data_IF_855542146140
#
_entry.id   IF_855542146140
#
_cell.length_a   1.000
_cell.length_b   1.000
_cell.length_c   1.000
_cell.angle_alpha   90.00
_cell.angle_beta   90.00
_cell.angle_gamma   90.00
#
_symmetry.space_group_name_H-M   'P 1'
#
loop_
_entity.id
_entity.type
_entity.pdbx_description
1 polymer ?
#
# COMPACT_ATOMS: atom_id res chain seq x y z
N UNK A 1 -22.68 -47.23 -39.52
CA UNK A 1 -23.06 -47.04 -38.09
C UNK A 1 -21.68 -47.21 -37.32
N UNK A 2 -20.80 -46.17 -37.13
CA UNK A 2 -21.54 -45.25 -35.95
C UNK A 2 -20.97 -43.86 -36.23
N UNK A 3 -22.39 -42.80 -36.21
CA UNK A 3 -22.27 -41.33 -36.01
C UNK A 3 -22.06 -41.58 -34.49
N UNK A 4 -21.62 -40.22 -34.08
CA UNK A 4 -22.01 -40.08 -32.57
C UNK A 4 -21.10 -40.50 -31.34
N UNK A 5 -19.76 -39.33 -31.25
CA UNK A 5 -19.43 -38.99 -30.12
C UNK A 5 -18.34 -37.80 -30.54
N UNK A 6 -19.24 -36.55 -30.75
CA UNK A 6 -19.74 -35.64 -30.04
C UNK A 6 -18.71 -35.04 -29.41
N UNK A 7 -17.85 -33.91 -29.56
CA UNK A 7 -18.51 -32.57 -28.67
C UNK A 7 -18.04 -32.39 -27.10
N UNK A 8 -17.02 -32.11 -26.99
CA UNK A 8 -16.76 -32.12 -25.15
C UNK A 8 -15.54 -32.37 -24.93
N UNK A 9 -14.20 -31.83 -24.88
CA UNK A 9 -14.85 -30.69 -23.94
C UNK A 9 -13.68 -29.22 -25.02
N UNK A 10 -14.42 -28.81 -25.78
CA UNK A 10 -14.55 -27.27 -25.87
C UNK A 10 -15.52 -27.05 -24.75
N UNK A 11 -14.89 -26.04 -23.79
CA UNK A 11 -15.54 -25.71 -22.02
C UNK A 11 -14.89 -26.74 -21.10
N UNK A 12 -13.64 -26.35 -20.61
CA UNK A 12 -13.49 -25.98 -19.04
C UNK A 12 -12.43 -24.97 -19.00
N UNK A 13 -13.24 -23.70 -18.62
CA UNK A 13 -12.54 -22.50 -18.01
C UNK A 13 -11.34 -21.98 -18.64
N UNK A 14 -11.74 -20.96 -19.47
CA UNK A 14 -11.82 -19.60 -19.60
C UNK A 14 -11.55 -19.22 -17.63
N UNK A 15 -10.27 -19.94 -17.23
CA UNK A 15 -9.76 -19.41 -16.17
C UNK A 15 -9.19 -18.18 -16.24
N UNK A 16 -10.18 -16.99 -16.01
CA UNK A 16 -9.75 -15.59 -15.77
C UNK A 16 -9.00 -16.01 -14.63
N UNK A 17 -8.10 -16.67 -14.42
CA UNK A 17 -7.07 -16.86 -13.08
C UNK A 17 -7.24 -14.79 -12.87
N UNK A 18 -8.06 -14.02 -12.44
CA UNK A 18 -7.49 -13.27 -11.50
C UNK A 18 -6.34 -13.41 -10.40
N UNK A 19 -5.12 -13.11 -10.92
CA UNK A 19 -4.39 -12.59 -10.29
C UNK A 19 -4.42 -12.35 -8.89
N UNK A 20 -4.58 -12.53 -8.15
CA UNK A 20 -4.74 -11.96 -6.83
C UNK A 20 -3.41 -11.83 -6.24
N UNK A 21 -3.09 -10.82 -5.66
CA UNK A 21 -1.45 -11.15 -4.87
C UNK A 21 -1.81 -11.75 -3.61
N UNK A 22 -0.66 -12.95 -3.54
CA UNK A 22 -1.16 -13.38 -2.47
C UNK A 22 -0.75 -13.12 -0.98
N UNK A 23 -1.09 -13.58 0.46
CA UNK A 23 -0.52 -12.57 1.94
C UNK A 23 0.44 -12.84 1.87
N UNK A 24 1.45 -14.19 1.38
CA UNK A 24 2.83 -14.29 1.31
C UNK A 24 3.45 -13.96 0.24
N UNK A 25 2.94 -13.51 -0.81
CA UNK A 25 3.63 -11.92 -1.64
C UNK A 25 3.78 -11.17 -0.83
N UNK A 26 2.61 -10.38 -0.47
CA UNK A 26 2.49 -9.02 0.04
C UNK A 26 3.49 -8.40 1.14
N UNK A 27 3.75 -10.04 1.80
CA UNK A 27 4.48 -10.03 2.56
C UNK A 27 5.80 -9.79 2.45
N UNK A 28 6.23 -10.73 1.53
CA UNK A 28 7.72 -10.85 0.52
C UNK A 28 8.10 -9.35 0.44
N UNK A 29 6.78 -8.55 0.07
CA UNK A 29 6.99 -7.36 -0.75
C UNK A 29 7.43 -6.53 0.06
N UNK A 30 6.37 -6.55 1.05
CA UNK A 30 6.83 -5.58 2.26
C UNK A 30 7.94 -5.73 3.00
N UNK A 31 9.02 -6.88 3.32
CA UNK A 31 10.00 -7.44 3.45
C UNK A 31 10.84 -6.71 2.98
N UNK A 32 11.14 -6.56 1.44
CA UNK A 32 12.21 -6.37 0.80
C UNK A 32 12.38 -4.93 0.96
N UNK A 33 11.00 -4.04 0.44
CA UNK A 33 10.54 -2.32 0.55
C UNK A 33 11.11 -2.18 2.05
N UNK A 34 10.95 -3.00 2.99
CA UNK A 34 11.23 -2.22 4.20
C UNK A 34 12.39 -2.46 4.63
N UNK A 35 13.30 -3.62 3.81
CA UNK A 35 15.04 -3.65 4.46
C UNK A 35 15.53 -2.21 3.28
N UNK A 36 14.96 -2.22 2.05
CA UNK A 36 15.69 -0.93 1.45
C UNK A 36 15.44 0.81 2.59
N UNK A 37 14.44 0.13 2.47
CA UNK A 37 13.67 1.92 3.19
C UNK A 37 14.61 2.24 4.62
N UNK A 38 14.77 1.02 5.29
CA UNK A 38 15.68 1.57 6.75
C UNK A 38 17.10 1.86 5.93
N UNK A 39 17.68 1.48 4.85
CA UNK A 39 19.15 1.50 4.42
C UNK A 39 18.67 3.13 3.65
N UNK A 40 17.93 3.64 3.18
CA UNK A 40 17.49 5.09 2.69
C UNK A 40 17.58 5.67 3.93
N UNK A 41 17.16 4.97 5.17
CA UNK A 41 16.73 6.00 6.57
C UNK A 41 17.73 6.12 6.90
N UNK A 42 18.89 5.29 7.02
CA UNK A 42 20.18 5.31 7.70
C UNK A 42 21.26 6.17 6.60
N UNK A 43 21.19 6.59 5.31
CA UNK A 43 21.99 7.04 4.51
C UNK A 43 21.69 8.13 4.68
N UNK A 44 20.26 8.75 4.66
CA UNK A 44 19.61 10.12 4.70
C UNK A 44 19.63 11.10 5.99
N UNK A 45 19.79 9.90 7.09
CA UNK A 45 19.49 10.48 8.16
C UNK A 45 20.87 10.88 9.17
N UNK A 46 21.39 11.88 9.33
CA UNK A 46 22.65 11.89 10.18
C UNK A 46 22.04 12.35 11.22
N UNK A 47 22.09 10.68 12.42
CA UNK A 47 21.55 10.20 13.43
C UNK A 47 23.02 10.63 14.36
N UNK A 48 22.38 11.67 15.04
CA UNK A 48 23.72 11.51 16.55
C UNK A 48 23.35 10.97 17.67
N UNK A 49 23.88 11.23 18.76
CA UNK A 49 24.19 10.47 20.57
C UNK A 49 22.83 9.06 20.69
N UNK A 50 21.37 9.29 20.47
CA UNK A 50 20.50 8.69 20.55
C UNK A 50 19.69 8.06 19.60
N UNK A 51 20.99 7.31 18.54
CA UNK A 51 20.14 6.56 17.38
C UNK A 51 19.62 5.21 18.29
N UNK A 52 19.40 4.62 18.79
CA UNK A 52 18.90 3.49 19.45
C UNK A 52 17.38 3.51 19.69
N UNK A 53 16.95 5.09 20.54
CA UNK A 53 15.91 5.33 20.90
C UNK A 53 14.94 5.65 19.68
N UNK A 54 15.75 6.29 18.30
CA UNK A 54 14.91 6.38 16.97
C UNK A 54 14.89 5.30 16.42
N UNK A 55 15.80 4.17 16.68
CA UNK A 55 15.50 2.65 15.69
C UNK A 55 14.36 2.01 16.44
N UNK A 56 13.99 2.08 17.65
CA UNK A 56 13.62 1.22 18.18
C UNK A 56 11.60 1.71 18.31
N UNK A 57 11.74 3.23 17.85
CA UNK A 57 10.76 4.13 17.46
C UNK A 57 10.49 3.66 15.84
N UNK A 58 11.18 4.04 14.99
CA UNK A 58 11.01 3.52 13.40
C UNK A 58 10.51 1.88 12.88
N UNK A 59 11.06 1.25 14.09
CA UNK A 59 10.83 -0.10 14.18
C UNK A 59 9.59 -0.74 14.09
N UNK A 60 8.85 0.19 15.44
CA UNK A 60 6.87 0.23 15.98
C UNK A 60 6.51 0.76 15.16
N UNK A 61 7.30 1.86 14.09
CA UNK A 61 6.01 2.52 12.87
C UNK A 61 5.96 1.86 11.98
N UNK A 62 7.43 0.86 11.72
CA UNK A 62 7.49 0.24 10.33
C UNK A 62 6.44 -0.75 10.10
N UNK A 63 6.02 -1.45 11.84
CA UNK A 63 4.98 -2.86 11.95
C UNK A 63 3.71 -2.10 11.66
N UNK A 64 3.43 -0.97 12.24
CA UNK A 64 2.00 -0.35 11.89
C UNK A 64 1.42 -0.08 10.53
N UNK A 65 2.88 0.35 9.63
CA UNK A 65 2.61 0.97 8.39
C UNK A 65 2.50 0.15 7.78
N UNK A 66 2.64 -1.31 7.72
CA UNK A 66 2.61 -2.17 7.10
C UNK A 66 1.23 -2.93 7.18
N UNK A 67 0.89 -2.34 8.02
CA UNK A 67 -1.08 -3.04 8.05
C UNK A 67 -1.82 -2.11 7.33
N UNK A 68 -0.96 -0.89 6.92
CA UNK A 68 -1.89 0.44 6.03
C UNK A 68 -1.09 -0.06 4.76
N UNK A 69 -0.21 -0.38 4.67
CA UNK A 69 -0.05 -1.30 3.12
C UNK A 69 -0.82 -2.00 3.02
N UNK A 70 -1.36 -3.48 3.26
CA UNK A 70 -1.97 -4.19 3.21
C UNK A 70 -3.21 -3.87 2.85
N UNK A 71 -4.06 -3.22 3.58
CA UNK A 71 -5.13 -2.08 4.00
C UNK A 71 -5.04 -1.57 2.22
N UNK A 72 -3.99 -1.04 1.57
CA UNK A 72 -3.72 -0.48 0.14
C UNK A 72 -3.80 -1.13 -0.65
N UNK A 73 -3.04 -1.89 -0.67
CA UNK A 73 -3.03 -3.66 -1.87
C UNK A 73 -4.52 -3.89 -2.06
N UNK A 74 -5.49 -3.93 -0.64
CA UNK A 74 -7.12 -4.39 -0.85
C UNK A 74 -7.44 -3.49 -1.46
N UNK A 75 -7.67 -2.21 -1.07
CA UNK A 75 -8.32 -1.14 -2.05
C UNK A 75 -7.83 -1.10 -3.43
N UNK A 76 -6.54 -1.05 -3.79
CA UNK A 76 -6.24 -1.06 -5.04
C UNK A 76 -6.43 -2.70 -5.78
N UNK A 77 -6.87 -3.68 -5.46
CA UNK A 77 -7.21 -5.49 -5.63
C UNK A 77 -8.88 -4.56 -5.99
N UNK A 78 -9.63 -4.15 -5.00
CA UNK A 78 -10.86 -3.71 -5.20
C UNK A 78 -11.09 -3.15 -6.38
N UNK A 79 -10.40 -2.27 -6.99
CA UNK A 79 -10.58 -0.82 -7.91
C UNK A 79 -10.06 -1.84 -8.98
N UNK A 80 -9.05 -2.59 -9.02
CA UNK A 80 -8.38 -3.00 -10.25
C UNK A 80 -9.92 -4.34 -10.26
N UNK A 81 -10.59 -4.73 -9.65
CA UNK A 81 -11.39 -5.78 -9.82
C UNK A 81 -12.63 -5.41 -10.44
N UNK A 82 -12.95 -4.42 -9.71
CA UNK A 82 -14.52 -3.50 -10.25
C UNK A 82 -14.55 -2.83 -11.34
N UNK A 83 -13.43 -1.89 -11.63
CA UNK A 83 -13.48 -0.96 -12.46
C UNK A 83 -14.39 -0.92 -13.75
N UNK A 84 -14.18 -1.96 -14.52
CA UNK A 84 -14.99 -2.06 -15.78
C UNK A 84 -16.61 -2.08 -15.51
N UNK A 85 -16.98 -2.29 -13.83
CA UNK A 85 -18.31 -2.52 -13.34
C UNK A 85 -18.87 -2.07 -12.16
N UNK A 86 -18.20 -0.74 -11.92
CA UNK A 86 -18.85 0.07 -10.50
C UNK A 86 -20.13 0.65 -10.62
N UNK A 87 -20.59 0.77 -9.72
CA UNK A 87 -22.12 1.40 -9.22
C UNK A 87 -21.55 2.73 -8.64
N UNK A 88 -22.53 3.53 -8.58
CA UNK A 88 -21.91 4.77 -7.97
C UNK A 88 -21.75 4.65 -6.75
N UNK A 89 -22.88 3.88 -5.36
CA UNK A 89 -22.28 3.62 -4.16
C UNK A 89 -20.69 2.73 -4.43
N UNK A 90 -20.60 1.76 -5.10
CA UNK A 90 -18.84 1.16 -5.19
C UNK A 90 -18.33 2.01 -5.21
N UNK A 91 -17.99 3.51 -6.06
CA UNK A 91 -17.27 4.23 -6.53
C UNK A 91 -17.30 5.19 -4.91
N UNK A 92 -18.46 5.46 -4.30
CA UNK A 92 -18.09 6.47 -3.03
C UNK A 92 -18.05 5.25 -2.14
N UNK A 93 -17.82 4.27 -1.64
CA UNK A 93 -17.18 3.65 -1.01
C UNK A 93 -15.58 3.42 -1.38
N UNK A 94 -15.08 3.47 -2.47
CA UNK A 94 -13.45 3.09 -2.41
C UNK A 94 -13.06 4.53 -2.52
N UNK A 95 -14.01 6.15 -2.90
CA UNK A 95 -13.45 7.07 -2.23
C UNK A 95 -13.20 7.02 -1.07
N UNK A 96 -14.24 6.83 -0.26
CA UNK A 96 -14.13 7.13 1.14
C UNK A 96 -13.28 5.84 1.70
N UNK A 97 -12.72 4.80 1.21
CA UNK A 97 -11.66 3.81 1.84
C UNK A 97 -10.69 4.36 1.42
N UNK A 98 -10.26 5.17 0.55
CA UNK A 98 -8.82 5.83 -0.23
C UNK A 98 -8.65 6.69 0.53
N UNK A 99 -9.66 8.22 1.41
CA UNK A 99 -9.52 8.83 1.94
C UNK A 99 -9.72 8.70 3.32
N UNK A 100 -10.23 7.69 3.94
CA UNK A 100 -9.80 7.02 5.66
C UNK A 100 -8.14 6.46 5.18
N UNK A 101 -8.02 5.85 4.36
CA UNK A 101 -6.48 4.88 4.65
C UNK A 101 -4.95 6.25 4.47
N UNK A 102 -5.48 7.43 3.64
CA UNK A 102 -4.60 8.59 3.25
C UNK A 102 -4.38 9.03 5.03
N UNK A 103 -6.14 9.16 6.08
CA UNK A 103 -5.83 9.59 6.98
C UNK A 103 -5.14 9.16 7.98
N UNK A 104 -5.40 7.70 8.46
CA UNK A 104 -4.74 7.26 9.14
C UNK A 104 -3.34 7.10 8.93
N UNK A 105 -2.54 7.00 7.61
CA UNK A 105 -1.59 7.55 7.31
C UNK A 105 -1.17 8.45 7.84
N UNK A 106 -1.28 9.92 7.55
CA UNK A 106 -1.06 10.97 8.08
C UNK A 106 -1.08 10.95 9.22
N UNK A 107 -1.91 10.39 9.90
CA UNK A 107 -1.81 10.26 11.41
C UNK A 107 -0.92 9.66 12.29
N UNK A 108 -0.65 8.43 11.79
CA UNK A 108 0.60 7.44 11.78
C UNK A 108 1.81 7.95 11.73
N UNK A 109 2.08 8.66 10.47
CA UNK A 109 3.54 9.82 10.68
C UNK A 109 3.60 10.72 11.73
N UNK A 110 2.57 11.39 12.11
CA UNK A 110 2.31 12.26 12.62
C UNK A 110 1.92 11.92 14.55
N UNK A 111 2.24 10.93 14.84
CA UNK A 111 2.00 10.13 16.01
C UNK A 111 3.29 9.62 16.07
N UNK A 112 4.29 9.38 15.11
CA UNK A 112 5.25 9.10 15.71
C UNK A 112 6.62 9.99 15.44
N UNK A 113 6.30 11.45 14.90
CA UNK A 113 7.19 12.71 14.69
C UNK A 113 6.75 12.84 15.99
N UNK A 114 5.72 12.65 16.98
CA UNK A 114 5.52 13.56 18.41
C UNK A 114 6.65 12.47 19.34
N UNK A 115 6.54 10.98 18.94
CA UNK A 115 7.20 10.51 19.43
C UNK A 115 8.34 10.20 19.66
N UNK A 116 9.35 10.45 18.39
CA UNK A 116 10.42 10.75 18.05
C UNK A 116 11.46 12.02 18.66
N UNK A 117 10.15 13.04 18.35
CA UNK A 117 10.66 14.85 19.31
C UNK A 117 11.00 14.35 20.51
N UNK A 118 10.28 13.26 21.03
CA UNK A 118 10.47 13.54 22.60
C UNK A 118 11.44 12.80 22.97
N UNK A 119 12.15 11.55 21.84
CA UNK A 119 13.19 10.34 22.27
C UNK A 119 14.39 10.59 21.79
N UNK A 120 14.40 11.12 20.67
CA UNK A 120 15.62 11.49 19.68
C UNK A 120 16.03 13.11 19.72
N UNK A 121 14.76 14.14 19.96
CA UNK A 121 14.85 15.27 19.31
C UNK A 121 14.53 15.93 18.72
N UNK A 122 14.34 17.32 18.14
CA UNK A 122 13.34 17.53 17.13
C UNK A 122 13.80 17.70 15.75
N UNK A 123 15.37 17.35 15.45
CA UNK A 123 16.17 17.24 13.97
C UNK A 123 15.94 15.74 13.53
N UNK A 124 16.25 14.73 14.19
CA UNK A 124 15.62 13.42 13.61
C UNK A 124 14.34 13.54 13.63
N UNK A 125 13.18 13.77 14.34
CA UNK A 125 11.88 13.86 14.13
C UNK A 125 11.24 14.42 12.69
N UNK A 126 11.83 15.60 12.41
CA UNK A 126 12.18 16.55 11.21
C UNK A 126 12.36 15.68 9.68
N UNK A 127 13.30 15.03 10.12
CA UNK A 127 14.04 14.38 9.33
C UNK A 127 12.96 12.87 8.46
N UNK A 128 13.23 12.48 9.83
CA UNK A 128 11.33 11.29 9.90
C UNK A 128 10.37 11.69 8.87
N UNK A 129 10.09 13.02 9.64
CA UNK A 129 8.57 13.58 8.75
C UNK A 129 8.96 13.92 7.18
N UNK A 130 9.85 14.61 6.81
CA UNK A 130 10.40 14.53 5.70
C UNK A 130 10.59 13.80 4.88
N UNK A 131 11.33 12.36 5.18
CA UNK A 131 11.43 11.60 4.54
C UNK A 131 10.29 10.44 3.92
N UNK A 132 9.39 10.08 5.32
CA UNK A 132 8.30 9.36 5.19
C UNK A 132 6.94 9.85 4.10
N UNK A 133 7.07 11.18 4.01
CA UNK A 133 5.98 12.20 3.15
C UNK A 133 6.97 12.01 1.87
N UNK A 134 8.35 12.22 1.14
CA UNK A 134 8.80 12.26 0.38
C UNK A 134 8.28 10.89 -0.34
N UNK A 135 8.58 9.61 0.36
CA UNK A 135 8.63 8.46 0.04
C UNK A 135 6.54 8.02 -0.11
N UNK A 136 6.45 8.28 0.22
CA UNK A 136 4.85 8.12 0.51
C UNK A 136 4.37 8.86 -0.53
N UNK A 137 4.70 10.08 -1.28
CA UNK A 137 4.56 10.71 -1.91
C UNK A 137 4.89 9.89 -3.56
N UNK A 138 5.82 9.88 -3.64
CA UNK A 138 6.50 8.90 -4.66
C UNK A 138 5.66 7.61 -5.01
N UNK A 139 5.23 7.06 -3.63
CA UNK A 139 4.84 5.70 -4.41
C UNK A 139 3.07 6.12 -4.52
N UNK A 140 2.68 7.23 -4.07
CA UNK A 140 0.78 7.72 -4.51
C UNK A 140 1.65 8.20 -5.82
N UNK A 141 2.59 8.77 -6.29
CA UNK A 141 2.60 9.21 -7.54
C UNK A 141 2.69 8.07 -8.33
N UNK A 142 3.24 7.05 -8.53
CA UNK A 142 3.68 5.86 -9.17
C UNK A 142 2.44 5.03 -9.52
N UNK A 143 1.59 4.88 -8.27
CA UNK A 143 0.53 4.35 -8.09
C UNK A 143 -0.52 4.78 -9.06
N UNK A 144 -0.71 6.30 -8.83
CA UNK A 144 -2.18 7.19 -9.40
C UNK A 144 -1.66 7.47 -11.20
N UNK A 145 -0.17 7.04 -11.61
CA UNK A 145 0.42 6.92 -12.91
C UNK A 145 0.16 6.10 -13.58
N UNK A 146 -0.50 4.58 -12.75
CA UNK A 146 -0.69 3.12 -13.96
C UNK A 146 -2.32 3.04 -13.72
N UNK A 147 -2.92 4.42 -12.88
CA UNK A 147 -4.06 3.97 -12.63
C UNK A 147 -5.09 5.18 -14.08
N UNK A 148 -6.32 4.66 -14.19
CA UNK A 148 -7.22 5.43 -15.28
C UNK A 148 -7.97 6.31 -14.36
N UNK A 149 -8.56 7.23 -14.69
CA UNK A 149 -9.66 7.91 -13.69
C UNK A 149 -10.96 7.51 -14.35
N UNK A 150 -11.90 7.09 -13.29
CA UNK A 150 -13.59 6.48 -13.06
C UNK A 150 -14.23 7.68 -14.35
N UNK A 151 -14.64 7.72 -15.22
CA UNK A 151 -15.47 7.72 -16.05
C UNK A 151 -16.55 7.80 -16.33
N UNK A 152 -16.88 6.30 -15.92
CA UNK A 152 -18.40 6.15 -16.42
C UNK A 152 -19.00 4.84 -14.78
N UNK A 153 -19.96 5.08 -14.63
CA UNK A 153 -20.59 4.20 -13.56
C UNK A 153 -21.61 3.00 -14.38
N UNK A 154 -22.13 1.74 -14.15
CA UNK A 154 -23.33 1.77 -14.75
C UNK A 154 -24.59 2.74 -13.97
N UNK A 155 -25.29 2.78 -14.89
CA UNK A 155 -26.99 3.54 -14.15
C UNK A 155 -27.83 2.49 -13.95
#
# INVERSE_FOLDING_TARGET
MKKLLVFGLVLLFNLSTIAQVSPEEVEYIQSIFGMEKRAAVKEMMTLSSNSDGFWKLYDEYEVERKDLGKERISLLEKYANNYDNMSNENVDQLIRESMDLSTKTDKLINKYYKKIKNEAGSVPAAQFYQLEHYLLSEIRASILGEMELIESVRQ
#
